data_IF_120537386488
#
_entry.id   IF_120537386488
#
_cell.length_a   1.000
_cell.length_b   1.000
_cell.length_c   1.000
_cell.angle_alpha   90.00
_cell.angle_beta   90.00
_cell.angle_gamma   90.00
#
_symmetry.space_group_name_H-M   'P 1'
#
loop_
_entity.id
_entity.type
_entity.pdbx_description
1 polymer ?
#
# COMPACT_ATOMS: atom_id res chain seq x y z
N UNK A 1 -5.71 7.65 20.59
CA UNK A 1 -5.10 7.45 19.15
C UNK A 1 -4.68 7.88 18.43
N UNK A 2 -4.51 9.31 18.23
CA UNK A 2 -4.35 10.55 17.10
C UNK A 2 -3.35 9.80 15.77
N UNK A 3 -3.86 10.96 15.49
CA UNK A 3 -3.35 11.38 13.45
C UNK A 3 -1.93 10.65 13.57
N UNK A 4 -1.21 10.66 14.12
CA UNK A 4 0.52 9.78 14.41
C UNK A 4 0.19 8.15 13.91
N UNK A 5 -0.45 7.91 15.14
CA UNK A 5 -0.93 6.44 15.39
C UNK A 5 -1.89 5.91 14.01
N UNK A 6 -2.68 6.50 13.75
CA UNK A 6 -3.94 6.10 13.05
C UNK A 6 -2.77 5.94 11.42
N UNK A 7 -2.45 6.91 11.02
CA UNK A 7 -1.51 7.66 9.83
C UNK A 7 -0.32 6.66 9.24
N UNK A 8 0.40 6.56 10.58
CA UNK A 8 1.94 5.95 10.08
C UNK A 8 1.59 4.52 10.04
N UNK A 9 0.86 3.54 10.80
CA UNK A 9 1.14 2.32 11.05
C UNK A 9 0.28 1.80 9.91
N UNK A 10 -0.59 2.23 9.74
CA UNK A 10 -1.88 1.86 8.69
C UNK A 10 -0.75 2.28 6.67
N UNK A 11 -0.56 3.35 6.89
CA UNK A 11 0.91 3.56 5.25
C UNK A 11 1.70 2.26 5.37
N UNK A 12 2.87 2.39 6.71
CA UNK A 12 3.25 1.27 6.97
C UNK A 12 3.26 0.04 6.41
N UNK A 13 2.10 -0.41 6.94
CA UNK A 13 1.49 -1.85 6.41
C UNK A 13 0.74 -1.88 4.85
N UNK A 14 0.56 -0.72 4.16
CA UNK A 14 0.00 -0.92 3.02
C UNK A 14 1.42 -0.87 2.36
N UNK A 15 2.35 0.12 2.57
CA UNK A 15 3.64 -0.06 1.11
C UNK A 15 4.41 -1.87 1.89
N UNK A 16 4.25 -2.19 2.66
CA UNK A 16 4.74 -3.30 3.24
C UNK A 16 4.27 -4.65 2.48
N UNK A 17 2.96 -5.12 2.09
CA UNK A 17 2.13 -5.54 1.55
C UNK A 17 2.12 -5.15 -0.31
N UNK A 18 2.15 -3.76 -0.74
CA UNK A 18 2.66 -3.27 -2.00
C UNK A 18 3.71 -4.33 -2.56
N UNK A 19 4.53 -3.53 -1.83
CA UNK A 19 6.08 -4.84 -2.02
C UNK A 19 6.36 -5.88 -2.03
N UNK A 20 5.16 -6.40 -0.93
CA UNK A 20 5.61 -7.74 -1.02
C UNK A 20 4.56 -8.60 -2.26
N UNK A 21 3.50 -7.91 -2.48
CA UNK A 21 3.07 -8.87 -4.01
C UNK A 21 3.67 -8.20 -5.28
N UNK A 22 4.27 -7.20 -5.00
CA UNK A 22 5.18 -6.81 -5.97
C UNK A 22 6.46 -7.76 -6.29
N UNK A 23 7.21 -8.35 -5.44
CA UNK A 23 8.03 -9.11 -5.26
C UNK A 23 7.79 -10.36 -5.56
N UNK A 24 6.65 -10.96 -4.66
CA UNK A 24 5.95 -12.39 -5.70
C UNK A 24 5.73 -12.00 -7.05
N UNK A 25 5.44 -11.30 -7.23
CA UNK A 25 4.81 -10.96 -8.99
C UNK A 25 5.54 -10.34 -9.77
N UNK A 26 6.74 -10.62 -10.35
CA UNK A 26 7.80 -9.92 -10.96
C UNK A 26 6.38 -9.26 -12.38
N UNK A 27 6.13 -9.62 -12.98
CA UNK A 27 4.97 -9.18 -14.14
C UNK A 27 4.66 -7.76 -13.61
N UNK A 28 4.16 -7.76 -12.18
CA UNK A 28 3.73 -6.26 -11.56
C UNK A 28 4.94 -5.22 -11.00
N UNK A 29 5.98 -6.60 -10.62
CA UNK A 29 6.89 -5.40 -10.33
C UNK A 29 7.75 -4.72 -11.33
N UNK A 30 7.96 -5.70 -12.92
CA UNK A 30 8.74 -4.73 -13.61
C UNK A 30 7.46 -3.53 -14.00
N UNK A 31 6.75 -4.03 -14.62
CA UNK A 31 5.48 -2.58 -15.03
C UNK A 31 5.29 -1.61 -14.79
N UNK A 32 5.15 -1.50 -12.68
CA UNK A 32 5.27 -0.73 -11.92
C UNK A 32 6.67 0.40 -12.21
N UNK A 33 8.04 -0.66 -11.77
CA UNK A 33 9.11 0.33 -12.17
C UNK A 33 9.11 0.67 -13.28
N UNK A 34 8.69 0.43 -14.63
CA UNK A 34 8.90 0.47 -15.93
C UNK A 34 8.23 2.08 -16.25
N UNK A 35 6.66 2.11 -15.85
CA UNK A 35 6.22 3.22 -15.10
C UNK A 35 6.46 4.19 -14.07
N UNK A 36 7.17 4.40 -13.25
CA UNK A 36 7.91 5.24 -12.48
C UNK A 36 9.14 5.84 -13.22
N UNK A 37 9.69 4.80 -13.64
CA UNK A 37 11.11 5.18 -14.32
C UNK A 37 10.90 6.13 -15.37
N UNK A 38 9.99 5.62 -15.95
CA UNK A 38 9.31 6.74 -17.96
C UNK A 38 9.00 7.54 -17.05
N UNK A 39 8.07 8.28 -15.99
CA UNK A 39 7.69 9.48 -15.61
C UNK A 39 8.38 10.50 -14.82
N UNK A 40 9.16 9.76 -14.33
CA UNK A 40 10.36 10.65 -13.58
C UNK A 40 11.81 10.79 -14.01
N UNK A 41 11.86 9.87 -15.15
CA UNK A 41 13.51 9.62 -15.54
C UNK A 41 13.28 11.12 -16.72
N UNK A 42 12.67 11.93 -16.55
CA UNK A 42 12.66 13.11 -17.56
C UNK A 42 13.24 14.51 -16.67
N UNK A 43 12.49 14.31 -15.37
CA UNK A 43 12.75 14.99 -13.83
C UNK A 43 14.13 14.75 -13.50
N UNK A 44 14.57 13.33 -13.33
CA UNK A 44 15.56 13.00 -12.56
C UNK A 44 15.35 12.92 -10.89
N UNK A 45 14.50 13.63 -10.39
CA UNK A 45 13.96 12.88 -9.15
C UNK A 45 12.65 12.58 -8.99
N UNK A 46 11.82 11.84 -7.81
CA UNK A 46 10.52 11.88 -7.34
C UNK A 46 9.92 12.82 -6.71
N UNK A 47 9.20 13.14 -7.26
CA UNK A 47 8.38 14.24 -6.35
C UNK A 47 6.69 13.95 -6.35
N UNK A 48 5.75 14.75 -5.54
CA UNK A 48 4.28 14.88 -5.50
C UNK A 48 3.74 15.03 -7.00
N UNK A 49 4.29 16.10 -7.62
CA UNK A 49 3.95 16.95 -8.57
C UNK A 49 3.50 15.51 -9.79
N UNK A 50 4.33 14.87 -10.05
CA UNK A 50 3.76 13.68 -11.06
C UNK A 50 3.39 12.26 -10.88
N UNK A 51 2.97 12.09 -9.09
CA UNK A 51 2.68 10.97 -8.85
C UNK A 51 1.16 11.28 -9.46
N UNK A 52 0.34 11.85 -10.07
CA UNK A 52 -1.42 11.52 -10.65
C UNK A 52 -1.06 10.79 -11.89
N UNK A 53 0.30 10.81 -12.46
CA UNK A 53 0.36 10.01 -13.57
C UNK A 53 1.02 8.75 -13.24
N UNK A 54 1.27 8.28 -12.30
CA UNK A 54 1.26 7.37 -12.29
C UNK A 54 0.55 6.19 -11.98
N UNK A 55 -0.26 5.50 -13.26
CA UNK A 55 -1.57 5.12 -13.79
C UNK A 55 -1.77 3.77 -13.09
N UNK A 56 -0.51 2.68 -13.19
CA UNK A 56 -0.61 1.82 -12.67
C UNK A 56 -0.74 1.46 -11.32
N UNK A 57 0.73 1.90 -10.68
CA UNK A 57 1.27 1.93 -9.68
C UNK A 57 -0.06 2.18 -8.74
N UNK A 58 -1.19 2.91 -9.27
CA UNK A 58 -2.16 3.51 -8.53
C UNK A 58 -2.97 2.05 -8.39
N UNK A 59 -2.80 1.34 -9.56
CA UNK A 59 -3.89 0.31 -9.53
C UNK A 59 -3.21 -1.13 -8.51
N UNK A 60 -1.94 -0.86 -8.65
CA UNK A 60 -1.10 -1.84 -7.75
C UNK A 60 -1.73 -1.49 -6.12
N UNK A 61 -1.08 -0.37 -6.05
CA UNK A 61 -2.04 0.29 -4.63
C UNK A 61 -3.71 0.05 -4.22
N UNK A 62 -4.35 0.08 -4.85
CA UNK A 62 -5.81 -0.41 -4.77
C UNK A 62 -5.83 -1.83 -4.36
N UNK A 63 -5.11 -2.93 -5.61
CA UNK A 63 -5.06 -4.34 -5.53
C UNK A 63 -4.47 -4.49 -4.33
N UNK A 64 -3.70 -3.94 -3.81
CA UNK A 64 -3.35 -4.15 -2.17
C UNK A 64 -3.83 -3.82 -1.28
N UNK A 65 -4.76 -2.60 -1.07
CA UNK A 65 -5.79 -2.66 -0.39
C UNK A 65 -6.94 -3.63 -0.42
N UNK A 66 -7.62 -4.39 -1.40
CA UNK A 66 -8.78 -5.32 -1.31
C UNK A 66 -7.78 -6.41 -0.71
N UNK A 67 -6.64 -6.83 -1.01
CA UNK A 67 -6.61 -7.85 -0.35
C UNK A 67 -5.99 -8.09 1.01
N UNK A 68 -5.51 -6.95 0.86
CA UNK A 68 -4.35 -6.60 2.64
C UNK A 68 -5.13 -5.04 2.80
N UNK A 69 -6.17 -4.84 3.24
CA UNK A 69 -6.77 -3.75 4.02
C UNK A 69 -6.09 -3.44 5.22
N UNK A 70 -5.39 -2.56 5.36
CA UNK A 70 -4.74 -2.36 7.11
C UNK A 70 -5.68 -2.42 7.75
N UNK A 71 -6.82 -1.99 7.97
CA UNK A 71 -8.09 -1.70 9.04
C UNK A 71 -9.30 -3.34 8.41
N UNK A 72 -8.93 -4.75 8.82
CA UNK A 72 -9.49 -5.69 7.93
C UNK A 72 -11.02 -5.48 8.64
N UNK A 73 -11.43 -5.15 10.14
CA UNK A 73 -12.64 -5.24 11.08
C UNK A 73 -12.34 -3.23 10.89
N UNK A 74 -13.35 -3.12 9.88
CA UNK A 74 -13.94 -1.70 10.54
C UNK A 74 -14.07 -1.21 11.96
N UNK A 75 -14.03 0.19 11.89
CA UNK A 75 -14.65 0.22 13.66
C UNK A 75 -16.05 0.16 13.47
N UNK A 76 -16.27 -0.37 15.11
CA UNK A 76 -17.78 -0.97 15.84
C UNK A 76 -18.76 0.13 15.29
N UNK A 77 -19.62 -0.03 14.96
CA UNK A 77 -20.84 0.76 14.57
C UNK A 77 -22.42 0.13 15.64
N UNK A 78 -23.66 0.93 15.46
CA UNK A 78 -24.40 0.82 16.34
C UNK A 78 -25.69 1.12 15.32
N UNK A 79 -26.68 0.52 14.88
CA UNK A 79 -27.43 0.33 13.65
C UNK A 79 -28.50 -0.49 13.60
N UNK A 80 -29.64 -0.94 13.51
CA UNK A 80 -30.87 -2.04 12.88
C UNK A 80 -30.08 -2.67 11.51
N UNK A 81 -30.01 -3.38 10.85
CA UNK A 81 -29.42 -4.07 9.98
C UNK A 81 -30.29 -5.30 9.61
N UNK A 82 -30.97 -4.49 8.21
CA UNK A 82 -31.65 -6.42 7.31
C UNK A 82 -33.29 -6.46 8.20
N UNK A 83 -33.78 -5.23 9.13
CA UNK A 83 -35.02 -5.61 9.74
C UNK A 83 -34.58 -6.56 10.80
N UNK A 84 -33.48 -6.84 11.25
CA UNK A 84 -33.02 -7.20 12.70
C UNK A 84 -32.91 -6.13 13.57
N UNK A 85 -33.76 -6.15 14.68
CA UNK A 85 -33.37 -5.36 15.70
C UNK A 85 -31.91 -5.69 16.50
N UNK A 86 -30.85 -4.27 16.37
CA UNK A 86 -29.48 -4.64 17.36
C UNK A 86 -29.77 -4.12 18.66
N UNK A 87 -29.79 -4.83 19.75
CA UNK A 87 -30.02 -4.56 21.14
C UNK A 87 -28.16 -2.81 21.32
N UNK A 88 -29.01 -2.14 21.76
CA UNK A 88 -28.38 -0.85 22.57
C UNK A 88 -27.07 -1.57 23.29
N UNK A 89 -25.65 -0.24 22.82
CA UNK A 89 -24.71 -1.04 23.18
C UNK A 89 -23.95 -2.41 22.49
N UNK A 90 -24.71 -2.73 21.29
CA UNK A 90 -24.00 -3.57 20.45
C UNK A 90 -23.03 -3.44 19.98
N UNK A 91 -22.20 -4.07 19.36
CA UNK A 91 -20.65 -3.76 18.54
C UNK A 91 -21.18 -4.33 17.38
N UNK A 92 -20.89 -3.48 16.40
CA UNK A 92 -21.43 -4.20 15.05
C UNK A 92 -20.09 -4.19 13.93
N UNK A 93 -19.15 -4.98 13.86
CA UNK A 93 -17.63 -4.71 12.82
C UNK A 93 -18.34 -5.28 11.63
N UNK A 94 -17.68 -4.63 10.24
CA UNK A 94 -17.63 -5.03 9.08
C UNK A 94 -16.39 -5.09 8.56
N UNK A 95 -16.92 -6.19 8.22
CA UNK A 95 -14.88 -7.22 7.57
C UNK A 95 -14.90 -6.45 5.85
N UNK A 96 -14.30 -5.57 6.23
CA UNK A 96 -13.41 -5.27 4.86
C UNK A 96 -12.68 -6.12 4.30
N UNK A 97 -12.21 -6.96 4.77
CA UNK A 97 -11.44 -8.15 4.76
C UNK A 97 -11.70 -9.19 3.42
N UNK A 98 -12.73 -9.88 4.02
CA UNK A 98 -13.62 -10.55 3.80
C UNK A 98 -14.55 -9.95 2.47
N UNK A 99 -14.97 -8.97 2.61
CA UNK A 99 -15.83 -8.31 1.55
C UNK A 99 -15.07 -8.35 0.17
N UNK A 100 -13.45 -8.06 0.15
CA UNK A 100 -12.92 -7.30 -0.39
C UNK A 100 -11.89 -8.73 -1.05
N UNK A 101 -12.20 -9.84 -0.56
CA UNK A 101 -12.33 -11.63 -1.18
C UNK A 101 -13.59 -11.92 -1.43
N UNK A 102 -14.68 -11.74 -1.52
CA UNK A 102 -16.32 -12.72 -2.14
C UNK A 102 -15.74 -12.55 -3.48
N UNK A 103 -15.87 -13.90 -3.52
CA UNK A 103 -16.01 -14.50 -5.48
C UNK A 103 -17.48 -14.02 -5.80
N UNK A 104 -18.48 -13.79 -5.36
CA UNK A 104 -19.54 -13.14 -5.91
C UNK A 104 -19.50 -11.45 -6.75
N UNK A 105 -18.62 -11.03 -5.95
CA UNK A 105 -17.73 -9.63 -6.51
C UNK A 105 -16.66 -9.76 -7.50
N UNK A 106 -15.35 -10.77 -6.54
CA UNK A 106 -13.95 -10.27 -7.63
C UNK A 106 -13.74 -11.52 -7.82
N UNK A 107 -14.16 -11.84 -9.54
CA UNK A 107 -13.44 -12.77 -9.93
C UNK A 107 -11.78 -13.11 -9.68
N UNK A 108 -11.36 -14.50 -9.79
CA UNK A 108 -10.15 -14.61 -9.22
C UNK A 108 -9.74 -14.44 -7.41
N UNK A 109 -10.47 -14.07 -6.55
CA UNK A 109 -10.59 -12.75 -5.48
C UNK A 109 -9.25 -13.48 -4.91
N UNK A 110 -8.77 -13.97 -5.00
CA UNK A 110 -7.35 -14.48 -4.16
C UNK A 110 -6.27 -13.79 -4.89
N UNK A 111 -6.27 -13.83 -6.11
CA UNK A 111 -5.14 -13.60 -7.13
C UNK A 111 -5.17 -11.94 -7.06
N UNK A 112 -3.81 -11.50 -6.90
CA UNK A 112 -3.79 -10.30 -6.98
C UNK A 112 -3.24 -9.90 -8.21
N UNK A 113 -4.00 -9.39 -9.10
CA UNK A 113 -4.19 -8.76 -10.44
C UNK A 113 -4.42 -7.12 -10.60
N UNK A 114 -3.72 -6.20 -10.75
CA UNK A 114 -4.44 -4.93 -10.62
C UNK A 114 -4.92 -4.77 -11.83
N UNK A 115 -4.51 -5.32 -12.93
CA UNK A 115 -5.39 -4.74 -14.07
C UNK A 115 -7.13 -5.27 -13.93
N UNK A 116 -7.61 -5.85 -13.31
CA UNK A 116 -8.73 -5.88 -12.81
C UNK A 116 -9.52 -4.54 -12.64
N UNK A 117 -8.64 -3.66 -12.47
CA UNK A 117 -9.30 -1.93 -12.14
C UNK A 117 -8.70 -0.95 -13.77
N UNK A 118 -8.32 -1.82 -14.51
CA UNK A 118 -8.38 -1.00 -15.26
C UNK A 118 -10.13 -0.58 -16.00
N UNK A 119 -9.75 0.49 -16.52
CA UNK A 119 -11.03 1.56 -16.39
C UNK A 119 -12.78 0.69 -15.88
N UNK A 120 -11.94 0.68 -14.21
CA UNK A 120 -13.02 0.02 -13.36
C UNK A 120 -13.36 1.50 -13.21
N UNK A 121 -14.78 1.90 -12.51
CA UNK A 121 -15.30 3.08 -11.75
C UNK A 121 -15.34 2.64 -10.39
N UNK A 122 -14.57 1.60 -10.01
CA UNK A 122 -14.54 1.47 -8.24
C UNK A 122 -13.80 2.89 -7.76
N UNK A 123 -13.78 3.34 -6.60
CA UNK A 123 -13.29 4.82 -6.19
C UNK A 123 -12.66 4.22 -4.58
N UNK A 124 -12.29 5.15 -3.99
CA UNK A 124 -12.22 5.27 -2.57
C UNK A 124 -13.63 5.80 -2.03
N UNK A 125 -14.18 6.64 -2.19
CA UNK A 125 -15.49 7.51 -1.82
C UNK A 125 -16.25 6.21 -0.91
N UNK A 126 -16.40 5.25 -0.79
CA UNK A 126 -17.23 4.51 -0.59
C UNK A 126 -18.53 4.52 -0.93
N UNK A 127 -18.91 4.33 -2.32
CA UNK A 127 -19.97 4.05 -3.02
C UNK A 127 -19.68 2.58 -3.71
N UNK A 128 -19.23 2.49 -3.81
CA UNK A 128 -18.67 0.51 -4.07
C UNK A 128 -18.58 -0.41 -2.70
N UNK A 129 -19.87 -0.72 -2.24
CA UNK A 129 -19.50 -1.89 -0.96
C UNK A 129 -18.56 -3.08 -1.48
N UNK A 130 -18.53 -3.53 -2.17
CA UNK A 130 -17.65 -4.61 -2.80
C UNK A 130 -16.53 -3.90 -2.62
N UNK A 131 -15.81 -2.65 -1.93
CA UNK A 131 -14.69 -2.32 -2.50
C UNK A 131 -14.47 -1.10 -1.27
N UNK A 132 -14.21 -1.28 0.01
CA UNK A 132 -14.22 -0.23 1.25
C UNK A 132 -12.77 -0.19 2.24
N UNK A 133 -12.01 -0.32 1.83
CA UNK A 133 -10.54 -0.21 2.12
C UNK A 133 -10.51 1.05 3.25
N UNK A 134 -11.06 2.08 3.08
CA UNK A 134 -11.28 3.42 3.99
C UNK A 134 -12.29 3.33 4.53
N UNK A 135 -13.44 2.50 4.49
CA UNK A 135 -15.08 2.13 4.84
C UNK A 135 -15.75 2.94 3.95
N UNK A 136 -16.69 3.58 4.34
CA UNK A 136 -17.67 4.08 4.05
C UNK A 136 -19.00 5.15 4.84
N UNK A 137 -19.85 5.76 4.16
CA UNK A 137 -20.78 7.14 4.61
C UNK A 137 -19.66 8.26 5.52
N UNK A 138 -20.78 8.11 7.38
CA UNK A 138 -20.13 9.32 8.01
C UNK A 138 -19.09 8.96 8.59
N UNK A 139 -18.64 7.51 8.70
CA UNK A 139 -17.62 7.42 9.40
C UNK A 139 -16.22 6.75 8.30
N UNK A 140 -16.01 7.11 7.24
CA UNK A 140 -15.15 7.10 5.58
C UNK A 140 -13.60 7.71 6.53
N UNK A 141 -12.78 6.78 6.50
CA UNK A 141 -11.69 7.58 6.98
C UNK A 141 -11.24 9.34 6.06
N UNK A 142 -10.99 9.92 7.05
CA UNK A 142 -11.00 10.97 6.70
C UNK A 142 -9.74 11.47 6.47
N UNK A 143 -8.44 10.50 6.40
CA UNK A 143 -7.25 10.49 6.04
C UNK A 143 -6.69 9.33 4.62
N UNK A 144 -7.67 9.48 3.90
CA UNK A 144 -7.84 8.66 2.96
C UNK A 144 -7.06 9.06 1.76
N UNK A 145 -7.19 10.14 1.23
CA UNK A 145 -6.47 11.00 0.28
C UNK A 145 -4.69 11.36 0.71
N UNK A 146 -5.13 11.83 2.15
CA UNK A 146 -3.36 11.87 2.78
C UNK A 146 -2.53 10.49 2.50
N UNK A 147 -3.31 9.71 2.96
CA UNK A 147 -2.55 8.54 3.19
C UNK A 147 -2.52 7.64 1.74
N UNK A 148 -2.96 8.02 1.25
CA UNK A 148 -3.08 7.02 -0.52
C UNK A 148 -1.86 8.13 -1.01
N UNK A 149 -1.43 9.06 -0.74
CA UNK A 149 -0.70 9.97 -1.95
C UNK A 149 0.99 9.70 -1.19
N UNK A 150 0.71 9.53 0.21
CA UNK A 150 2.32 8.60 0.93
C UNK A 150 2.57 7.73 0.48
N UNK A 151 1.70 7.25 0.34
CA UNK A 151 2.01 5.32 -0.05
C UNK A 151 2.46 4.99 -1.81
N UNK A 152 1.86 6.12 -2.60
CA UNK A 152 1.85 6.13 -3.67
C UNK A 152 3.55 6.79 -3.85
N UNK A 153 3.67 7.65 -2.97
CA UNK A 153 5.11 8.39 -3.04
C UNK A 153 5.80 7.40 -2.62
N UNK A 154 5.67 7.13 -1.40
CA UNK A 154 7.02 6.24 -0.97
C UNK A 154 7.13 5.06 -1.93
N UNK A 155 5.95 4.38 -2.40
CA UNK A 155 6.25 3.23 -3.51
C UNK A 155 6.88 3.83 -4.54
N UNK A 156 6.55 4.91 -5.35
CA UNK A 156 7.35 5.63 -6.46
C UNK A 156 9.11 5.79 -6.13
N UNK A 157 9.41 6.56 -4.90
CA UNK A 157 10.71 6.85 -4.47
C UNK A 157 11.76 5.12 -4.51
N UNK A 158 10.72 4.23 -4.24
CA UNK A 158 11.24 2.96 -3.58
C UNK A 158 12.23 2.42 -5.17
N UNK A 159 11.00 2.22 -6.16
CA UNK A 159 10.92 1.19 -7.20
C UNK A 159 11.71 2.68 -8.68
N UNK A 160 11.91 3.37 -8.44
CA UNK A 160 12.77 4.64 -9.12
C UNK A 160 14.07 4.56 -8.72
N UNK A 161 14.51 4.29 -7.50
CA UNK A 161 16.06 4.14 -7.20
C UNK A 161 16.67 3.04 -6.98
N UNK A 162 15.51 2.13 -6.59
CA UNK A 162 16.17 0.49 -6.28
C UNK A 162 15.31 -0.46 -7.37
N UNK A 163 16.64 -1.37 -7.90
CA UNK A 163 15.86 -2.61 -7.81
C UNK A 163 15.93 -3.72 -6.53
N UNK A 164 15.18 -4.97 -6.72
CA UNK A 164 15.07 -5.84 -5.33
C UNK A 164 15.23 -7.20 -5.82
N UNK A 165 16.00 -7.56 -4.37
CA UNK A 165 15.91 -9.06 -5.03
C UNK A 165 16.09 -9.45 -3.25
N UNK A 166 15.49 -10.54 -3.33
CA UNK A 166 14.87 -12.18 -2.01
C UNK A 166 16.99 -12.07 -1.43
N UNK A 167 17.38 -12.09 -0.31
CA UNK A 167 17.80 -12.86 0.08
C UNK A 167 18.13 -13.85 -0.05
N UNK A 168 19.60 -14.77 0.15
CA UNK A 168 19.97 -16.30 0.37
C UNK A 168 19.31 -16.89 -1.40
N UNK A 169 19.26 -16.08 -1.94
CA UNK A 169 18.60 -17.09 -3.30
C UNK A 169 17.27 -18.21 -2.88
N UNK A 170 16.52 -17.17 -2.08
CA UNK A 170 15.00 -17.37 -2.16
C UNK A 170 14.50 -16.90 -3.25
N UNK A 171 13.60 -17.98 -3.79
CA UNK A 171 12.22 -17.70 -5.10
C UNK A 171 11.20 -16.72 -4.59
N UNK A 172 10.91 -16.02 -5.47
CA UNK A 172 9.38 -14.72 -5.57
C UNK A 172 8.74 -15.78 -4.94
N UNK A 173 8.02 -17.30 -5.37
CA UNK A 173 7.13 -18.09 -4.92
C UNK A 173 6.94 -18.22 -3.45
N UNK A 174 8.48 -18.33 -2.88
CA UNK A 174 8.67 -19.11 -1.53
C UNK A 174 8.77 -18.00 -0.56
N UNK A 175 8.00 -16.99 -0.75
CA UNK A 175 8.24 -15.42 -0.13
C UNK A 175 6.66 -15.43 0.52
N UNK A 176 6.74 -16.09 2.01
CA UNK A 176 5.54 -15.65 3.26
C UNK A 176 4.39 -14.99 3.03
N UNK A 177 3.48 -14.69 2.57
CA UNK A 177 2.50 -14.09 2.72
C UNK A 177 1.30 -14.32 3.45
N UNK A 178 1.60 -15.11 4.88
CA UNK A 178 0.58 -15.24 6.14
C UNK A 178 0.92 -13.99 6.48
N UNK A 179 -1.13 -13.91 6.51
CA UNK A 179 -1.02 -12.55 7.82
C UNK A 179 -1.24 -12.66 9.05
N UNK A 180 -0.96 -11.96 9.61
CA UNK A 180 -0.94 -11.71 11.29
C UNK A 180 -2.20 -11.08 11.40
N UNK A 181 -3.17 -11.99 12.08
CA UNK A 181 -4.74 -10.72 12.43
C UNK A 181 -4.33 -10.20 13.55
N UNK A 182 -4.39 -8.62 13.64
CA UNK A 182 -4.78 -7.65 14.96
C UNK A 182 -5.42 -6.50 14.45
N UNK A 183 -5.42 -5.49 15.37
CA UNK A 183 -6.09 -4.27 14.78
C UNK A 183 -5.62 -3.47 13.52
N UNK A 184 -4.59 -4.21 13.21
CA UNK A 184 -3.91 -4.24 11.51
C UNK A 184 -4.23 -5.59 11.27
N UNK A 185 -3.87 -5.94 9.94
CA UNK A 185 -3.57 -7.04 8.99
C UNK A 185 -2.49 -6.89 8.26
N UNK A 186 -0.96 -7.61 9.20
CA UNK A 186 0.44 -7.27 8.91
C UNK A 186 0.76 -8.37 8.15
N UNK A 187 1.97 -8.86 7.40
CA UNK A 187 2.55 -9.96 7.49
C UNK A 187 3.06 -10.79 8.57
N UNK A 188 2.68 -11.92 8.78
CA UNK A 188 3.42 -12.79 10.13
C UNK A 188 5.10 -13.05 10.14
N UNK A 189 5.59 -12.77 8.83
CA UNK A 189 6.96 -12.51 9.06
C UNK A 189 7.34 -11.33 8.18
N UNK A 190 8.87 -10.55 8.68
CA UNK A 190 9.42 -9.21 7.98
C UNK A 190 9.41 -9.43 6.32
N UNK A 191 9.15 -8.15 5.73
CA UNK A 191 10.05 -8.67 4.20
C UNK A 191 11.47 -8.15 4.67
N UNK A 192 12.42 -8.82 4.22
CA UNK A 192 13.98 -8.70 4.00
C UNK A 192 14.23 -8.69 2.49
N UNK A 193 14.41 -7.40 2.40
CA UNK A 193 15.55 -7.55 0.91
C UNK A 193 16.44 -6.35 0.61
N UNK A 194 16.92 -7.10 -0.48
CA UNK A 194 18.31 -6.35 -0.96
C UNK A 194 18.06 -5.61 -1.99
N UNK A 195 18.22 -4.31 -1.36
CA UNK A 195 17.78 -3.50 -2.43
C UNK A 195 19.49 -3.14 -3.66
N UNK A 196 19.12 -2.75 -4.48
CA UNK A 196 20.26 -2.48 -5.69
C UNK A 196 19.96 -1.01 -6.30
N UNK A 197 20.95 -0.22 -6.04
CA UNK A 197 20.86 0.93 -6.62
C UNK A 197 20.93 1.12 -7.80
N UNK A 198 19.30 1.50 -8.75
CA UNK A 198 19.30 1.54 -10.11
C UNK A 198 19.90 3.22 -10.07
N UNK A 199 19.19 4.33 -9.27
CA UNK A 199 19.72 5.62 -9.73
C UNK A 199 20.42 5.73 -8.11
N UNK A 200 21.27 6.48 -7.88
CA UNK A 200 21.73 6.82 -6.91
C UNK A 200 20.77 8.26 -5.97
N UNK A 201 20.69 7.92 -4.85
CA UNK A 201 19.96 9.41 -3.80
C UNK A 201 20.83 10.63 -4.22
N UNK A 202 20.63 11.73 -4.90
CA UNK A 202 21.19 12.90 -4.92
C UNK A 202 20.69 13.47 -3.55
N UNK A 203 21.64 12.88 -2.18
CA UNK A 203 21.91 14.25 -1.23
C UNK A 203 22.49 15.66 -1.76
N UNK A 204 21.54 16.10 -1.64
CA UNK A 204 21.90 17.76 -2.03
C UNK A 204 23.14 17.65 -1.06
N UNK A 205 24.21 18.05 -1.27
CA UNK A 205 25.60 18.43 -0.57
C UNK A 205 25.39 19.66 0.46
N UNK A 206 25.30 19.27 1.39
CA UNK A 206 25.35 20.08 2.76
C UNK A 206 26.25 19.67 3.94
N UNK A 207 26.51 18.61 3.80
CA UNK A 207 27.27 17.75 4.72
C UNK A 207 28.69 16.81 4.79
N UNK A 208 29.25 16.85 3.33
CA UNK A 208 30.17 16.20 2.55
C UNK A 208 31.29 17.45 3.58
N UNK A 209 31.74 18.66 3.64
CA UNK A 209 32.12 19.59 4.05
C UNK A 209 32.75 19.74 5.62
N UNK A 210 32.18 19.12 6.28
CA UNK A 210 31.88 19.05 7.93
C UNK A 210 33.49 17.97 8.75
N UNK A 211 33.90 17.07 7.22
CA UNK A 211 34.47 16.13 8.00
C UNK A 211 36.23 15.69 7.19
N UNK A 212 36.73 17.28 6.72
CA UNK A 212 37.58 17.21 5.78
C UNK A 212 38.65 18.16 6.09
N UNK A 213 38.51 19.03 7.69
CA UNK A 213 39.77 19.90 8.23
C UNK A 213 39.90 19.61 9.66
N UNK A 214 40.81 18.91 10.50
CA UNK A 214 42.05 19.32 11.35
C UNK A 214 42.71 18.27 12.13
N UNK A 215 43.98 17.86 10.87
CA UNK A 215 45.10 17.51 11.68
C UNK A 215 46.18 17.94 10.81
N UNK A 216 46.99 19.23 11.81
CA UNK A 216 48.46 19.12 11.53
C UNK A 216 48.53 19.71 13.08
N UNK A 217 48.82 18.98 13.83
CA UNK A 217 49.98 19.34 14.70
C UNK A 217 51.15 18.12 14.58
#
# INVERSE_FOLDING_TARGET
MDIFGAGGETAATAINWAMAKMIRDPRVLKKAQAEVREVYNMKGKVDEICIDELKYLKLVVKETLRLHPPAPLLLPRACEIDGYHISVKSMVIVNAWAIGRDPKYWSEAERFYPERFIDSSIDYKGGNFEYIPFGAGRRICPGSTFGLKNVELALAFLLFHFDWKLPNGMKNEDLDMTEQSGVTVTRKADLFLIHITFRPIMLTHTEAQRRGGERIL
#
